data_IF_702464976599
#
_entry.id   IF_702464976599
#
_cell.length_a   1.000
_cell.length_b   1.000
_cell.length_c   1.000
_cell.angle_alpha   90.00
_cell.angle_beta   90.00
_cell.angle_gamma   90.00
#
_symmetry.space_group_name_H-M   'P 1'
#
loop_
_entity.id
_entity.type
_entity.pdbx_description
1 polymer ?
#
# COMPACT_ATOMS: atom_id res chain seq x y z
N UNK A 1 -34.56 74.19 -17.93
CA UNK A 1 -33.97 74.60 -16.51
C UNK A 1 -34.74 73.88 -15.16
N UNK A 2 -33.89 72.84 -14.80
CA UNK A 2 -32.81 72.48 -14.21
C UNK A 2 -32.70 70.99 -14.18
N UNK A 3 -31.40 70.85 -13.95
CA UNK A 3 -30.83 69.38 -13.88
C UNK A 3 -30.81 69.65 -12.55
N UNK A 4 -30.38 68.36 -11.49
CA UNK A 4 -29.59 68.05 -10.68
C UNK A 4 -29.54 66.50 -10.57
N UNK A 5 -28.06 66.13 -10.52
CA UNK A 5 -27.61 64.52 -10.42
C UNK A 5 -27.52 64.14 -9.18
N UNK A 6 -27.84 63.18 -8.29
CA UNK A 6 -27.16 62.30 -7.58
C UNK A 6 -26.86 61.23 -7.19
N UNK A 7 -25.26 60.41 -7.97
CA UNK A 7 -24.58 59.18 -7.82
C UNK A 7 -25.50 58.05 -7.14
N UNK A 8 -24.84 56.62 -8.03
CA UNK A 8 -23.97 55.63 -7.69
C UNK A 8 -24.16 55.17 -5.95
N UNK A 9 -24.25 54.00 -5.76
CA UNK A 9 -23.64 53.22 -5.17
C UNK A 9 -24.04 51.93 -5.87
N UNK A 10 -22.83 50.44 -5.88
CA UNK A 10 -22.26 50.00 -5.41
C UNK A 10 -22.76 48.69 -5.49
N UNK A 11 -22.10 47.64 -6.76
CA UNK A 11 -22.26 46.15 -6.77
C UNK A 11 -21.42 45.38 -5.63
N UNK A 12 -22.35 44.65 -4.63
CA UNK A 12 -21.20 43.71 -4.16
C UNK A 12 -22.10 42.00 -4.38
N UNK A 13 -22.02 41.85 -5.24
CA UNK A 13 -22.82 40.74 -5.80
C UNK A 13 -20.95 39.21 -5.54
N UNK A 14 -20.07 39.77 -5.41
CA UNK A 14 -18.86 38.89 -4.96
C UNK A 14 -18.39 38.38 -3.35
N UNK A 15 -19.44 37.67 -2.88
CA UNK A 15 -19.10 36.98 -1.80
C UNK A 15 -19.26 35.60 -1.44
N UNK A 16 -19.47 35.17 -2.53
CA UNK A 16 -19.39 33.37 -2.43
C UNK A 16 -18.61 32.77 -3.57
N UNK A 17 -17.03 33.62 -3.79
CA UNK A 17 -15.77 32.83 -4.46
C UNK A 17 -14.88 32.72 -3.53
N UNK A 18 -15.23 32.98 -2.29
CA UNK A 18 -13.77 32.59 -1.32
C UNK A 18 -14.53 31.94 -0.42
N UNK A 19 -14.50 30.34 -1.30
CA UNK A 19 -14.28 29.36 -0.28
C UNK A 19 -13.21 28.87 -0.60
N UNK A 20 -11.91 29.07 0.59
CA UNK A 20 -10.72 27.89 0.61
C UNK A 20 -10.56 26.58 0.45
N UNK A 21 -10.57 26.45 -0.74
CA UNK A 21 -10.86 24.77 -0.80
C UNK A 21 -9.63 23.91 -0.27
N UNK A 22 -8.87 24.54 0.72
CA UNK A 22 -8.42 23.83 2.07
C UNK A 22 -8.21 22.38 2.59
N UNK A 23 -9.18 21.91 1.74
CA UNK A 23 -9.67 20.29 2.24
C UNK A 23 -8.29 19.28 1.87
N UNK A 24 -7.23 19.71 2.74
CA UNK A 24 -6.66 18.99 3.16
C UNK A 24 -6.53 17.65 4.20
N UNK A 25 -6.99 16.43 3.47
CA UNK A 25 -7.26 15.51 3.43
C UNK A 25 -6.04 15.16 4.78
N UNK A 26 -6.35 15.42 5.84
CA UNK A 26 -5.16 14.53 6.72
C UNK A 26 -5.37 13.52 6.85
N UNK A 27 -4.63 12.30 6.48
CA UNK A 27 -4.65 10.98 6.20
C UNK A 27 -3.92 10.35 7.98
N UNK A 28 -4.79 10.19 8.44
CA UNK A 28 -4.65 9.80 9.80
C UNK A 28 -4.01 8.34 9.90
N UNK A 29 -2.96 8.17 9.75
CA UNK A 29 -2.42 6.80 9.56
C UNK A 29 -1.82 5.71 10.77
N UNK A 30 -2.82 5.33 11.25
CA UNK A 30 -2.48 4.58 12.63
C UNK A 30 -1.77 3.73 12.42
N UNK A 31 -0.96 4.33 13.07
CA UNK A 31 0.70 2.84 13.06
C UNK A 31 0.64 2.38 14.28
N UNK A 32 0.28 1.23 14.32
CA UNK A 32 0.12 0.46 15.81
C UNK A 32 1.67 0.08 15.91
N UNK A 33 2.52 0.79 16.86
CA UNK A 33 3.95 0.71 17.07
C UNK A 33 3.78 0.16 18.08
N UNK A 34 3.45 -1.64 18.30
CA UNK A 34 3.75 -2.27 19.08
C UNK A 34 5.44 -2.40 19.07
N UNK A 35 6.24 -1.62 19.97
CA UNK A 35 7.70 -2.25 20.31
C UNK A 35 7.83 -3.28 21.16
N UNK A 36 8.08 -4.47 20.02
CA UNK A 36 8.57 -5.47 20.69
C UNK A 36 10.13 -4.62 20.62
N UNK A 37 10.66 -5.38 21.74
CA UNK A 37 11.94 -5.03 22.04
C UNK A 37 13.21 -5.28 21.15
N UNK A 38 12.51 -5.94 20.18
CA UNK A 38 13.69 -7.03 19.42
C UNK A 38 13.37 -6.04 17.62
N UNK A 39 12.50 -5.20 17.82
CA UNK A 39 12.59 -4.25 16.42
C UNK A 39 13.24 -3.52 15.73
N UNK A 40 14.27 -3.77 14.63
CA UNK A 40 14.79 -2.47 13.94
C UNK A 40 14.30 -1.65 13.03
N UNK A 41 14.27 -0.62 13.15
CA UNK A 41 13.90 0.55 12.43
C UNK A 41 14.48 1.56 11.82
N UNK A 42 16.13 1.25 12.09
CA UNK A 42 17.15 2.26 10.95
C UNK A 42 17.31 2.59 9.87
N UNK A 43 17.04 3.39 9.09
CA UNK A 43 16.90 3.88 8.04
C UNK A 43 18.12 3.37 6.81
N UNK A 44 18.61 2.25 6.32
CA UNK A 44 19.78 1.76 5.46
C UNK A 44 19.82 2.52 4.14
N UNK A 45 20.70 2.11 4.11
CA UNK A 45 21.36 2.11 2.30
C UNK A 45 21.29 0.91 1.75
N UNK A 46 21.65 0.88 -0.19
CA UNK A 46 20.74 0.28 -0.87
C UNK A 46 21.91 -0.99 -0.57
N UNK A 47 21.46 -2.15 -0.38
CA UNK A 47 21.94 -3.79 0.02
C UNK A 47 22.33 -3.20 1.11
N UNK A 48 21.85 -3.07 2.47
CA UNK A 48 21.99 -2.87 3.98
C UNK A 48 20.54 -2.90 4.61
N UNK A 49 20.39 -3.54 5.33
CA UNK A 49 19.40 -3.67 5.99
C UNK A 49 19.53 -3.83 7.60
N UNK A 50 18.13 -3.86 8.26
CA UNK A 50 18.19 -3.83 9.59
C UNK A 50 17.13 -4.95 10.21
N UNK A 51 17.93 -6.18 10.50
CA UNK A 51 17.70 -7.18 11.07
C UNK A 51 17.24 -7.21 12.70
N UNK A 52 16.26 -7.91 13.17
CA UNK A 52 15.65 -7.68 14.43
C UNK A 52 16.83 -7.68 15.10
N UNK A 53 17.01 -7.10 16.81
CA UNK A 53 17.84 -6.89 17.52
C UNK A 53 19.14 -6.08 17.08
N UNK A 54 18.94 -5.69 15.45
CA UNK A 54 20.29 -5.23 15.15
C UNK A 54 20.85 -3.80 15.56
N UNK A 55 21.53 -2.93 16.25
CA UNK A 55 21.84 -2.00 16.37
C UNK A 55 22.72 -0.58 15.46
N UNK A 56 23.27 -1.42 13.46
CA UNK A 56 22.80 -0.74 12.99
C UNK A 56 22.84 -1.71 11.67
N UNK A 57 23.16 -0.88 10.25
CA UNK A 57 22.27 -1.56 8.93
C UNK A 57 23.52 -2.75 8.85
N UNK A 58 23.11 -3.65 8.05
CA UNK A 58 23.87 -5.06 7.87
C UNK A 58 23.52 -5.18 6.30
N UNK A 59 24.59 -5.52 5.55
CA UNK A 59 24.54 -6.07 4.55
C UNK A 59 24.34 -7.74 5.09
N UNK A 60 23.65 -8.36 3.71
CA UNK A 60 23.08 -9.88 4.24
C UNK A 60 24.15 -11.15 4.30
N UNK A 61 24.50 -11.96 5.20
CA UNK A 61 25.55 -12.47 4.94
C UNK A 61 25.56 -13.35 3.50
N UNK A 62 26.96 -13.83 2.77
CA UNK A 62 27.11 -14.45 1.67
C UNK A 62 25.69 -15.52 1.53
N UNK A 63 25.44 -15.50 0.19
CA UNK A 63 24.10 -16.64 -0.15
C UNK A 63 22.93 -16.53 1.09
N UNK A 64 22.47 -15.36 1.54
CA UNK A 64 21.59 -15.26 2.55
C UNK A 64 20.62 -13.98 1.56
N UNK A 65 19.58 -13.72 2.39
CA UNK A 65 18.36 -12.34 1.62
C UNK A 65 17.88 -12.47 3.14
N UNK A 66 17.91 -10.88 2.97
CA UNK A 66 16.68 -10.26 4.13
C UNK A 66 15.37 -10.52 3.69
N UNK A 67 14.76 -11.07 4.69
CA UNK A 67 13.16 -11.30 4.49
C UNK A 67 12.50 -9.75 5.69
N UNK A 68 12.12 -8.74 5.30
CA UNK A 68 11.22 -7.43 5.70
C UNK A 68 10.32 -8.32 6.62
N UNK A 69 9.31 -9.14 6.18
CA UNK A 69 8.23 -9.92 7.56
C UNK A 69 8.72 -10.03 8.07
N UNK A 70 9.50 -10.83 8.33
CA UNK A 70 9.92 -11.43 9.73
C UNK A 70 11.57 -10.46 10.14
N UNK A 71 12.36 -9.78 9.91
CA UNK A 71 13.15 -8.85 10.02
C UNK A 71 14.54 -9.36 10.13
N UNK A 72 14.82 -10.22 9.07
CA UNK A 72 16.04 -11.73 9.43
C UNK A 72 16.69 -11.44 8.56
N UNK A 73 17.78 -12.11 8.47
CA UNK A 73 18.75 -12.63 7.14
C UNK A 73 18.36 -14.30 6.94
N UNK A 74 18.13 -14.48 5.43
CA UNK A 74 17.51 -15.92 5.84
C UNK A 74 18.26 -16.59 4.46
N UNK A 75 18.49 -17.61 4.36
CA UNK A 75 19.09 -18.46 2.89
C UNK A 75 18.70 -18.37 1.62
N UNK A 76 16.67 -18.68 1.69
CA UNK A 76 16.00 -18.18 0.49
C UNK A 76 14.90 -18.50 1.04
N UNK A 77 14.57 -17.40 -0.08
CA UNK A 77 12.99 -16.47 -0.04
C UNK A 77 11.60 -17.58 0.15
N UNK A 78 10.79 -16.83 0.46
CA UNK A 78 9.59 -17.57 0.82
C UNK A 78 8.98 -17.63 -0.59
N UNK A 79 7.82 -18.93 -1.01
CA UNK A 79 7.56 -18.85 -2.39
C UNK A 79 6.72 -17.86 -2.77
N UNK A 80 7.16 -17.27 -4.01
CA UNK A 80 6.81 -16.38 -4.82
C UNK A 80 8.26 -14.88 -4.64
N UNK A 81 8.34 -15.33 -3.97
CA UNK A 81 10.08 -14.09 -4.19
C UNK A 81 11.14 -14.66 -4.17
N UNK A 82 11.83 -13.72 -4.60
CA UNK A 82 13.21 -13.94 -5.20
C UNK A 82 14.47 -12.97 -3.99
N UNK A 83 15.54 -13.33 -4.18
CA UNK A 83 16.14 -12.19 -3.84
C UNK A 83 17.00 -11.39 -4.80
N UNK A 84 16.93 -10.21 -4.40
CA UNK A 84 16.94 -9.31 -5.45
C UNK A 84 18.10 -8.27 -4.73
N UNK A 85 19.13 -7.35 -4.76
CA UNK A 85 19.60 -6.87 -4.38
C UNK A 85 20.17 -7.03 -2.24
N UNK A 86 20.03 -8.44 -2.38
CA UNK A 86 20.31 -9.06 -0.95
C UNK A 86 19.01 -8.58 -0.26
N UNK A 87 17.86 -8.56 -0.78
CA UNK A 87 16.42 -8.35 0.17
C UNK A 87 15.46 -9.46 -1.05
N UNK A 88 14.54 -10.21 -0.35
CA UNK A 88 13.07 -10.88 -0.64
C UNK A 88 11.97 -9.54 -1.08
N UNK A 89 12.18 -9.91 -2.24
CA UNK A 89 11.10 -9.20 -2.95
C UNK A 89 10.30 -10.13 -3.88
N UNK A 90 9.02 -9.47 -4.20
CA UNK A 90 7.95 -10.12 -4.78
C UNK A 90 8.61 -10.81 -6.32
N UNK A 91 8.32 -12.07 -7.07
CA UNK A 91 9.16 -12.25 -8.12
C UNK A 91 8.06 -11.60 -9.38
N UNK A 92 6.72 -11.31 -9.29
CA UNK A 92 5.99 -10.43 -10.07
C UNK A 92 5.58 -9.30 -9.18
N UNK A 93 5.42 -7.99 -9.73
CA UNK A 93 5.16 -6.69 -9.96
C UNK A 93 3.67 -6.71 -9.62
N UNK A 94 3.35 -5.89 -8.66
CA UNK A 94 1.83 -5.53 -8.22
C UNK A 94 1.06 -5.07 -9.62
N UNK A 95 0.08 -5.34 -9.56
CA UNK A 95 -1.21 -4.96 -10.28
C UNK A 95 -1.64 -4.27 -9.31
N UNK A 96 -1.89 -2.92 -10.37
CA UNK A 96 -3.01 -1.79 -9.44
C UNK A 96 -4.17 -1.67 -10.55
N UNK A 97 -4.84 -2.52 -11.30
CA UNK A 97 -5.70 -1.77 -12.19
C UNK A 97 -6.89 -1.88 -10.95
N UNK A 98 -7.61 -0.72 -11.45
CA UNK A 98 -9.00 -0.89 -10.99
C UNK A 98 -10.23 -1.92 -11.91
N UNK A 99 -10.45 -2.91 -10.87
CA UNK A 99 -11.49 -3.70 -11.25
C UNK A 99 -13.21 -4.17 -11.21
N UNK A 100 -13.77 -4.32 -12.01
CA UNK A 100 -14.99 -4.54 -11.56
C UNK A 100 -15.06 -5.30 -10.39
N UNK A 101 -16.54 -5.51 -10.05
CA UNK A 101 -16.82 -6.24 -9.08
C UNK A 101 -17.23 -7.78 -9.46
N UNK A 102 -15.78 -8.90 -8.64
CA UNK A 102 -15.48 -10.53 -9.10
C UNK A 102 -14.38 -10.34 -9.77
N UNK A 103 -13.71 -9.18 -10.33
CA UNK A 103 -12.50 -9.28 -11.09
C UNK A 103 -11.40 -8.70 -10.09
N UNK A 104 -10.58 -9.11 -10.09
CA UNK A 104 -9.35 -8.69 -9.77
C UNK A 104 -7.44 -8.52 -10.33
N UNK A 105 -6.90 -7.68 -9.82
CA UNK A 105 -5.86 -7.72 -10.49
C UNK A 105 -4.41 -8.48 -9.91
N UNK A 106 -4.39 -9.68 -9.89
CA UNK A 106 -3.24 -10.47 -9.22
C UNK A 106 -2.13 -9.93 -10.06
N UNK A 107 -1.06 -10.02 -8.85
CA UNK A 107 0.14 -9.91 -9.79
C UNK A 107 0.95 -10.26 -10.81
N UNK A 108 1.35 -8.83 -11.77
CA UNK A 108 2.07 -9.64 -13.35
C UNK A 108 0.99 -9.82 -13.96
N UNK A 109 -0.32 -9.82 -13.98
CA UNK A 109 -1.38 -9.27 -14.36
C UNK A 109 -1.85 -8.29 -15.20
N UNK A 110 -2.40 -8.20 -16.42
CA UNK A 110 -1.92 -6.86 -17.48
C UNK A 110 -3.53 -6.27 -17.77
N UNK A 111 -4.00 -7.41 -17.00
CA UNK A 111 -6.21 -7.06 -17.12
C UNK A 111 -6.89 -7.74 -15.88
N UNK A 112 -7.68 -6.95 -15.73
CA UNK A 112 -8.59 -7.72 -14.69
C UNK A 112 -9.35 -8.86 -14.61
N UNK A 113 -8.90 -9.95 -14.10
CA UNK A 113 -9.70 -11.77 -14.35
C UNK A 113 -10.38 -11.78 -13.11
N UNK A 114 -11.52 -12.40 -13.08
CA UNK A 114 -12.34 -13.52 -12.48
C UNK A 114 -11.33 -14.73 -11.52
N UNK A 115 -11.61 -14.71 -10.21
CA UNK A 115 -10.66 -16.11 -9.67
C UNK A 115 -10.58 -17.37 -10.50
N UNK A 116 -9.74 -18.04 -11.21
CA UNK A 116 -10.14 -19.52 -11.83
C UNK A 116 -10.87 -20.34 -10.42
N UNK A 117 -11.95 -21.27 -10.96
CA UNK A 117 -12.56 -21.91 -10.60
C UNK A 117 -11.87 -22.75 -9.13
N UNK A 118 -12.58 -22.59 -7.87
CA UNK A 118 -12.59 -23.40 -6.83
C UNK A 118 -11.24 -22.64 -5.73
N UNK A 119 -10.94 -21.39 -6.85
CA UNK A 119 -9.65 -20.31 -6.28
C UNK A 119 -10.63 -18.74 -5.49
N UNK A 120 -9.69 -18.44 -4.59
CA UNK A 120 -10.24 -16.73 -4.56
C UNK A 120 -8.99 -16.18 -4.56
N UNK A 121 -9.34 -14.85 -4.89
CA UNK A 121 -7.95 -14.11 -4.32
C UNK A 121 -7.79 -13.21 -3.16
N UNK A 122 -6.32 -13.51 -2.46
CA UNK A 122 -6.14 -12.99 -1.76
C UNK A 122 -5.15 -11.25 -1.92
N UNK A 123 -5.96 -10.48 -1.30
CA UNK A 123 -5.78 -8.97 -1.41
C UNK A 123 -4.22 -8.81 -0.67
N UNK A 124 -3.84 -9.53 0.01
CA UNK A 124 -2.51 -8.81 0.74
C UNK A 124 -1.30 -10.14 0.45
N UNK A 125 -1.68 -10.92 -0.76
CA UNK A 125 -0.64 -11.19 -0.91
C UNK A 125 -0.75 -11.12 -3.14
N UNK A 126 -1.94 -10.01 -3.40
CA UNK A 126 -2.03 -9.70 -4.68
C UNK A 126 -1.81 -11.48 -5.83
N UNK A 127 -2.69 -12.10 -5.62
CA UNK A 127 -2.68 -13.55 -5.83
C UNK A 127 -3.62 -14.39 -6.14
N UNK A 128 -4.32 -15.21 -6.72
CA UNK A 128 -5.42 -16.12 -6.63
C UNK A 128 -4.89 -17.50 -5.76
N UNK A 129 -5.60 -18.14 -5.15
CA UNK A 129 -5.15 -18.83 -4.08
C UNK A 129 -6.46 -20.13 -3.61
N UNK A 130 -5.82 -21.30 -3.47
CA UNK A 130 -6.95 -22.08 -3.18
C UNK A 130 -7.36 -21.89 -1.92
N UNK A 131 -8.72 -21.90 -1.68
CA UNK A 131 -9.76 -21.11 -0.44
C UNK A 131 -8.69 -19.85 0.53
N UNK A 132 -8.65 -19.55 1.37
CA UNK A 132 -8.29 -18.71 2.07
C UNK A 132 -7.75 -18.80 3.17
N UNK A 133 -6.71 -18.18 3.91
CA UNK A 133 -5.96 -18.28 5.10
C UNK A 133 -7.25 -18.28 6.54
N UNK A 134 -6.70 -18.73 7.57
CA UNK A 134 -7.24 -18.74 8.77
C UNK A 134 -8.13 -17.80 9.32
N UNK A 135 -9.46 -17.60 9.43
CA UNK A 135 -9.98 -16.43 9.84
C UNK A 135 -10.53 -15.52 8.86
N UNK A 136 -10.09 -16.06 7.41
CA UNK A 136 -10.52 -15.98 6.03
C UNK A 136 -11.57 -16.58 5.48
N UNK A 137 -13.20 -16.28 5.00
CA UNK A 137 -13.59 -16.56 3.77
C UNK A 137 -13.77 -15.99 2.52
N UNK A 138 -14.21 -16.95 1.32
CA UNK A 138 -14.14 -16.21 0.09
C UNK A 138 -15.67 -16.24 -0.36
N UNK A 139 -15.75 -14.87 -0.65
CA UNK A 139 -16.94 -13.74 -0.37
C UNK A 139 -16.47 -12.86 -1.91
N UNK A 140 -17.35 -13.40 -3.09
CA UNK A 140 -17.72 -12.87 -4.33
C UNK A 140 -16.23 -12.92 -4.97
N UNK A 141 -15.13 -13.75 -4.75
CA UNK A 141 -13.85 -14.17 -5.13
C UNK A 141 -12.95 -13.79 -4.76
N UNK A 142 -13.08 -12.91 -3.28
CA UNK A 142 -12.01 -12.20 -2.57
C UNK A 142 -12.37 -12.96 -0.93
N UNK A 143 -10.83 -13.11 -0.86
CA UNK A 143 -10.96 -13.49 0.63
C UNK A 143 -10.79 -12.27 1.84
N UNK A 144 -12.01 -12.41 2.75
CA UNK A 144 -12.56 -11.42 3.48
C UNK A 144 -12.35 -12.08 4.95
N UNK A 145 -12.34 -11.20 6.03
CA UNK A 145 -12.34 -11.43 7.18
C UNK A 145 -13.48 -12.10 7.25
N UNK A 146 -13.72 -13.20 8.14
CA UNK A 146 -14.81 -14.18 8.65
C UNK A 146 -15.87 -13.46 9.97
#
# INVERSE_FOLDING_TARGET
MKLFTVFTSVVVAVACLLQPSDAQTTIHLRVHTVKTSNTCYLQCDSGKYCPNGASSCQAPPSGQCFNPAQGVFQTKCDAGFKCDNGKCVAELPICYLKCDSGKYCPRGASSCQAPPAGQCFNPAQSVFQNGCDAGFKCDNGNCVHS
#
